data_IF_674914452675
#
_entry.id   IF_674914452675
#
_cell.length_a   1.000
_cell.length_b   1.000
_cell.length_c   1.000
_cell.angle_alpha   90.00
_cell.angle_beta   90.00
_cell.angle_gamma   90.00
#
_symmetry.space_group_name_H-M   'P 1'
#
loop_
_entity.id
_entity.type
_entity.pdbx_description
1 polymer ?
#
# COMPACT_ATOMS: atom_id res chain seq x y z
N UNK A 1 3.74 -4.63 -17.62
CA UNK A 1 3.19 -3.39 -16.87
C UNK A 1 2.88 -3.74 -15.44
N UNK A 2 3.58 -3.90 -15.06
CA UNK A 2 4.16 -4.51 -13.36
C UNK A 2 4.27 -4.10 -12.51
N UNK A 3 4.09 -2.81 -12.42
CA UNK A 3 4.65 -2.37 -10.94
C UNK A 3 4.01 -1.22 -10.81
N UNK A 4 3.63 -1.02 -9.32
CA UNK A 4 3.36 -0.35 -8.64
C UNK A 4 3.03 1.37 -8.50
N UNK A 5 2.17 1.95 -8.78
CA UNK A 5 2.72 3.54 -9.52
C UNK A 5 3.53 4.09 -8.11
N UNK A 6 4.64 4.11 -8.38
CA UNK A 6 5.92 4.89 -7.25
C UNK A 6 5.60 6.20 -6.71
N UNK A 7 5.52 7.11 -8.06
CA UNK A 7 5.21 8.30 -8.47
C UNK A 7 4.41 8.98 -8.04
N UNK A 8 3.11 8.49 -7.81
CA UNK A 8 1.89 8.95 -7.37
C UNK A 8 1.27 8.40 -6.08
N UNK A 9 1.85 9.04 -5.08
CA UNK A 9 1.54 8.65 -3.58
C UNK A 9 0.18 8.02 -3.44
N UNK A 10 -1.28 9.32 -3.94
CA UNK A 10 -2.41 9.07 -4.06
C UNK A 10 -2.78 7.70 -4.63
N UNK A 11 -2.74 7.21 -5.89
CA UNK A 11 -2.55 6.32 -6.45
C UNK A 11 -2.07 5.22 -5.86
N UNK A 12 -0.97 5.03 -5.36
CA UNK A 12 -0.50 3.74 -4.64
C UNK A 12 -1.40 3.65 -3.43
N UNK A 13 -1.62 4.61 -2.25
CA UNK A 13 -2.44 3.92 -1.58
C UNK A 13 -4.35 3.83 -2.03
N UNK A 14 -4.63 4.21 -3.43
CA UNK A 14 -5.70 3.54 -3.35
C UNK A 14 -5.56 2.31 -4.65
N UNK A 15 -4.63 1.82 -4.90
CA UNK A 15 -4.38 0.46 -5.55
C UNK A 15 -4.60 -0.25 -4.01
N UNK A 16 -3.51 -0.04 -2.99
CA UNK A 16 -3.14 -0.65 -1.97
C UNK A 16 -4.56 -1.01 -1.35
N UNK A 17 -5.33 0.12 -1.45
CA UNK A 17 -6.94 0.03 -0.48
C UNK A 17 -7.65 -0.82 -1.54
N UNK A 18 -7.41 -0.96 -2.57
CA UNK A 18 -8.58 -2.01 -3.58
C UNK A 18 -8.13 -2.94 -3.61
N UNK A 19 -6.71 -3.64 -3.33
CA UNK A 19 -6.51 -4.63 -3.21
C UNK A 19 -6.18 -5.50 -1.64
N UNK A 20 -5.90 -4.59 -1.06
CA UNK A 20 -6.96 -5.04 0.36
C UNK A 20 -8.43 -4.98 0.90
N UNK A 21 -9.33 -4.56 -0.45
CA UNK A 21 -10.60 -4.11 -0.47
C UNK A 21 -11.39 -5.58 -1.15
N UNK A 22 -10.72 -6.13 -1.75
CA UNK A 22 -10.39 -7.26 -2.87
C UNK A 22 -10.48 -8.35 -1.98
N UNK A 23 -10.15 -8.66 -0.82
CA UNK A 23 -9.61 -9.35 -0.45
C UNK A 23 -8.47 -10.46 -0.37
N UNK A 24 -8.23 -10.06 -1.57
CA UNK A 24 -6.82 -10.64 -2.29
C UNK A 24 -5.40 -10.84 -1.03
N UNK A 25 -5.65 -9.58 -0.78
CA UNK A 25 -4.58 -9.69 0.15
C UNK A 25 -4.86 -9.33 1.76
N UNK A 26 -4.39 -10.21 2.65
CA UNK A 26 -4.93 -10.32 4.34
C UNK A 26 -4.35 -8.94 4.26
N UNK A 27 -2.82 -8.76 4.52
CA UNK A 27 -2.09 -7.56 4.98
C UNK A 27 -1.39 -6.98 4.52
N UNK A 28 -1.32 -5.32 4.38
CA UNK A 28 -0.21 -4.93 3.68
C UNK A 28 1.40 -5.83 2.92
N UNK A 29 1.80 -6.72 4.07
CA UNK A 29 2.98 -7.64 3.90
C UNK A 29 3.05 -8.43 2.89
N UNK A 30 1.65 -8.62 2.60
CA UNK A 30 1.87 -10.08 1.20
C UNK A 30 1.58 -8.87 0.11
N UNK A 31 1.18 -7.79 0.14
CA UNK A 31 1.37 -6.93 -0.61
C UNK A 31 2.71 -6.54 -1.32
N UNK A 32 3.32 -6.46 -0.62
CA UNK A 32 5.04 -5.34 -0.07
C UNK A 32 6.05 -6.98 -0.79
N UNK A 33 5.37 -8.10 -0.75
CA UNK A 33 6.01 -9.58 -0.49
C UNK A 33 5.81 -9.26 -2.20
N UNK A 34 4.51 -9.61 -2.90
CA UNK A 34 3.91 -9.39 -4.12
C UNK A 34 5.04 -8.88 -5.25
N UNK A 35 4.65 -7.42 -4.62
CA UNK A 35 5.55 -6.21 -5.69
C UNK A 35 6.83 -6.20 -5.49
N UNK A 36 7.46 -6.76 -4.56
CA UNK A 36 8.71 -7.00 -4.16
C UNK A 36 9.10 -5.62 -3.63
N UNK A 37 7.87 -4.89 -2.59
CA UNK A 37 8.56 -3.67 -2.33
C UNK A 37 8.76 -3.68 -0.50
N UNK A 38 9.75 -2.84 -0.16
CA UNK A 38 9.85 -2.58 1.35
C UNK A 38 8.55 -1.76 1.88
N UNK A 39 8.25 -2.76 2.86
CA UNK A 39 6.62 -2.12 3.47
C UNK A 39 7.41 -0.41 4.30
N UNK A 40 8.69 -0.73 5.21
CA UNK A 40 9.70 0.63 5.77
C UNK A 40 9.45 1.29 4.64
N UNK A 41 9.81 1.40 3.58
CA UNK A 41 9.89 2.32 2.50
C UNK A 41 8.42 2.61 2.13
N UNK A 42 7.40 1.81 1.64
CA UNK A 42 6.14 2.11 1.64
C UNK A 42 5.73 2.97 2.46
N UNK A 43 5.79 2.77 3.70
CA UNK A 43 5.19 3.27 4.83
C UNK A 43 5.73 4.91 4.91
N UNK A 44 7.16 5.24 4.81
CA UNK A 44 7.90 6.19 4.91
C UNK A 44 7.20 7.21 4.00
N UNK A 45 6.83 6.71 2.53
CA UNK A 45 6.83 7.50 1.58
C UNK A 45 4.94 8.05 2.15
N UNK A 46 4.29 7.36 2.09
CA UNK A 46 2.73 6.94 2.58
C UNK A 46 2.81 7.98 3.45
N UNK A 47 3.70 8.19 4.78
CA UNK A 47 4.05 9.18 5.75
C UNK A 47 4.45 10.38 5.68
N UNK A 48 5.04 10.38 4.81
CA UNK A 48 5.90 11.88 3.88
C UNK A 48 4.70 12.56 3.36
N UNK A 49 3.55 11.85 2.78
CA UNK A 49 2.45 12.41 2.16
C UNK A 49 1.10 12.46 3.11
N UNK A 50 1.32 12.01 4.37
CA UNK A 50 0.27 12.21 5.25
C UNK A 50 -0.59 11.25 5.60
N UNK A 51 0.16 10.04 4.74
CA UNK A 51 -1.48 8.92 5.06
C UNK A 51 -0.25 7.63 5.77
N UNK A 52 -1.22 7.61 6.82
CA UNK A 52 -1.28 6.24 7.89
C UNK A 52 -1.74 4.72 7.13
N UNK A 53 -1.08 3.76 7.20
CA UNK A 53 -1.51 2.14 7.21
C UNK A 53 -2.26 2.06 8.54
N UNK A 54 -3.31 1.38 8.72
CA UNK A 54 -4.52 1.18 9.61
C UNK A 54 -4.62 -0.32 9.03
N UNK A 55 -3.67 -1.28 9.79
CA UNK A 55 -4.10 -3.00 9.77
C UNK A 55 -5.10 -3.54 10.43
N UNK A 56 -6.06 -2.35 11.26
CA UNK A 56 -7.28 -3.21 12.06
C UNK A 56 -8.54 -2.93 10.41
N UNK A 57 -8.10 -1.66 9.78
CA UNK A 57 -9.12 -1.54 8.97
C UNK A 57 -8.88 -1.96 7.52
N UNK A 58 -7.58 -2.68 7.84
CA UNK A 58 -7.10 -3.22 6.30
C UNK A 58 -6.82 -1.84 5.09
N UNK A 59 -6.56 -0.22 5.57
CA UNK A 59 -6.58 0.64 4.64
C UNK A 59 -5.73 1.82 5.07
N UNK A 60 -5.60 2.38 4.16
CA UNK A 60 -4.38 3.75 4.35
C UNK A 60 -5.81 4.53 4.62
N UNK A 61 -5.55 5.90 5.16
CA UNK A 61 -6.19 7.03 5.74
C UNK A 61 -4.90 8.16 5.40
#
# INVERSE_FOLDING_TARGET
MDHLPQNDIPMLVSAINFLLRDEEFDNLDQICYHFNVDRNELEARMAKAGFRYSETEKRFW
#
